data_IF_112852679140
#
_entry.id   IF_112852679140
#
_cell.length_a   1.000
_cell.length_b   1.000
_cell.length_c   1.000
_cell.angle_alpha   90.00
_cell.angle_beta   90.00
_cell.angle_gamma   90.00
#
_symmetry.space_group_name_H-M   'P 1'
#
loop_
_entity.id
_entity.type
_entity.pdbx_description
1 polymer ?
#
# COMPACT_ATOMS: atom_id res chain seq x y z
N UNK A 1 42.07 -38.76 -15.43
CA UNK A 1 41.10 -37.97 -15.14
C UNK A 1 40.28 -37.44 -16.59
N UNK A 2 39.28 -36.75 -16.40
CA UNK A 2 38.05 -36.45 -17.26
C UNK A 2 37.72 -37.80 -17.85
N UNK A 3 36.24 -37.92 -18.13
CA UNK A 3 35.04 -37.42 -18.35
C UNK A 3 34.25 -38.19 -18.09
N UNK A 4 33.21 -37.14 -16.63
CA UNK A 4 32.07 -37.30 -16.95
C UNK A 4 31.28 -36.65 -17.75
N UNK A 5 30.48 -37.53 -18.94
CA UNK A 5 29.09 -36.53 -19.47
C UNK A 5 27.95 -37.43 -18.72
N UNK A 6 27.17 -36.37 -18.56
CA UNK A 6 25.96 -36.36 -18.85
C UNK A 6 24.64 -37.19 -18.91
N UNK A 7 24.85 -37.55 -17.12
CA UNK A 7 23.28 -38.63 -16.43
C UNK A 7 23.14 -37.46 -15.15
N UNK A 8 22.23 -36.66 -16.05
CA UNK A 8 20.97 -35.94 -15.00
C UNK A 8 20.29 -34.96 -15.79
N UNK A 9 19.78 -35.40 -16.94
CA UNK A 9 19.07 -34.45 -17.36
C UNK A 9 17.85 -34.71 -16.55
N UNK A 10 17.58 -33.80 -15.42
CA UNK A 10 16.34 -33.81 -14.82
C UNK A 10 16.37 -32.64 -13.61
N UNK A 11 15.95 -31.41 -14.67
CA UNK A 11 15.84 -30.28 -13.93
C UNK A 11 14.38 -29.65 -15.11
N UNK A 12 13.57 -30.73 -15.53
CA UNK A 12 12.30 -30.29 -16.16
C UNK A 12 11.46 -29.66 -14.76
N UNK A 13 11.04 -28.63 -15.20
CA UNK A 13 9.22 -28.69 -14.04
C UNK A 13 9.82 -27.57 -12.67
N UNK A 14 10.04 -26.36 -12.55
CA UNK A 14 9.94 -25.71 -11.50
C UNK A 14 9.55 -24.21 -12.74
N UNK A 15 8.74 -24.39 -13.68
CA UNK A 15 7.92 -23.00 -13.60
C UNK A 15 7.36 -22.85 -12.51
N UNK A 16 7.76 -22.18 -11.38
CA UNK A 16 7.23 -21.23 -10.14
C UNK A 16 6.12 -20.66 -11.21
N UNK A 17 4.97 -21.18 -10.73
CA UNK A 17 3.75 -20.78 -10.83
C UNK A 17 3.23 -19.66 -9.93
N UNK A 18 4.10 -18.17 -9.86
CA UNK A 18 3.45 -17.37 -8.92
C UNK A 18 2.34 -17.71 -9.14
N UNK A 19 1.29 -18.09 -7.48
CA UNK A 19 0.17 -17.52 -7.62
C UNK A 19 -0.16 -15.92 -8.12
N UNK A 20 -0.62 -16.05 -9.70
CA UNK A 20 -1.39 -14.58 -9.69
C UNK A 20 -2.24 -14.23 -8.58
N UNK A 21 -2.27 -14.23 -7.54
CA UNK A 21 -3.21 -13.89 -6.18
C UNK A 21 -2.23 -12.46 -5.80
N UNK A 22 -1.68 -11.94 -6.16
CA UNK A 22 -1.65 -10.39 -6.12
C UNK A 22 -2.62 -9.59 -6.96
N UNK A 23 -3.28 -10.08 -6.62
CA UNK A 23 -4.27 -9.19 -7.56
C UNK A 23 -5.39 -8.54 -6.01
N UNK A 24 -4.79 -7.43 -5.27
CA UNK A 24 -4.92 -6.80 -4.26
C UNK A 24 -4.30 -5.89 -3.39
N UNK A 25 -3.14 -5.41 -4.46
CA UNK A 25 -2.16 -4.73 -3.83
C UNK A 25 -2.30 -3.32 -4.32
N UNK A 26 -3.19 -2.97 -4.91
CA UNK A 26 -3.18 -1.22 -5.74
C UNK A 26 -4.85 -0.81 -5.66
N UNK A 27 -5.77 -1.40 -4.73
CA UNK A 27 -6.79 -0.27 -4.30
C UNK A 27 -5.91 -0.28 -3.20
N UNK A 28 -5.51 0.92 -3.55
CA UNK A 28 -5.75 2.31 -1.88
C UNK A 28 -6.87 2.32 -1.97
N UNK A 29 -7.57 1.53 -1.21
CA UNK A 29 -8.83 1.88 -0.12
C UNK A 29 -9.07 3.32 0.29
N UNK A 30 -8.99 4.52 -0.31
CA UNK A 30 -8.92 5.80 -0.33
C UNK A 30 -9.70 5.34 1.22
N UNK A 31 -8.50 5.13 2.18
CA UNK A 31 -9.33 5.34 3.96
C UNK A 31 -9.53 6.48 4.07
N UNK A 32 -10.47 7.37 4.03
CA UNK A 32 -10.58 8.88 4.61
C UNK A 32 -9.68 8.81 6.13
N UNK A 33 -9.54 10.32 6.32
CA UNK A 33 -9.33 10.36 7.83
C UNK A 33 -10.14 10.80 8.64
N UNK A 34 -9.70 10.11 9.93
CA UNK A 34 -11.21 10.24 11.14
C UNK A 34 -10.34 11.92 11.15
N UNK A 35 -11.26 12.04 12.69
CA UNK A 35 -11.15 13.71 13.12
C UNK A 35 -9.35 13.74 13.67
N UNK A 36 -9.18 14.55 13.45
CA UNK A 36 -7.37 14.88 14.16
C UNK A 36 -6.35 14.03 12.77
N UNK A 37 -7.20 13.32 11.82
CA UNK A 37 -6.34 13.28 10.91
C UNK A 37 -5.10 14.07 9.75
N UNK A 38 -4.29 13.94 9.57
CA UNK A 38 -3.83 15.13 8.51
C UNK A 38 -4.20 14.59 7.35
N UNK A 39 -4.75 16.09 6.80
CA UNK A 39 -5.42 16.10 5.62
C UNK A 39 -4.75 16.95 4.85
N UNK A 40 -4.77 16.95 3.22
CA UNK A 40 -4.71 18.21 2.33
C UNK A 40 -6.09 18.61 1.57
N UNK A 41 -7.17 17.86 1.62
CA UNK A 41 -8.51 17.97 0.84
C UNK A 41 -9.31 17.82 1.86
N UNK A 42 -10.81 18.04 1.52
CA UNK A 42 -12.12 17.55 2.06
C UNK A 42 -12.02 16.43 1.78
N UNK A 43 -11.91 15.87 0.45
CA UNK A 43 -11.97 14.29 0.01
C UNK A 43 -11.22 13.34 0.92
N UNK A 44 -10.20 13.69 1.75
CA UNK A 44 -9.31 13.21 2.34
C UNK A 44 -10.15 13.10 3.64
N UNK A 45 -10.69 13.95 4.18
CA UNK A 45 -11.42 13.27 5.56
C UNK A 45 -12.66 12.82 5.48
N UNK A 46 -13.34 11.67 6.84
CA UNK A 46 -14.46 10.88 6.42
C UNK A 46 -15.46 11.80 6.90
N UNK A 47 -16.94 11.61 5.87
CA UNK A 47 -18.13 12.19 6.46
C UNK A 47 -17.87 13.39 6.44
N UNK A 48 -18.84 14.02 7.01
CA UNK A 48 -19.19 15.63 6.92
C UNK A 48 -17.84 16.41 7.52
N UNK A 49 -16.63 15.68 7.62
CA UNK A 49 -15.36 16.56 8.34
C UNK A 49 -14.77 17.03 6.88
N UNK A 50 -14.44 18.23 7.34
CA UNK A 50 -13.26 19.31 6.67
C UNK A 50 -11.90 19.60 7.10
N UNK A 51 -11.05 19.27 5.42
CA UNK A 51 -10.02 19.89 6.21
C UNK A 51 -9.38 21.51 6.72
N UNK A 52 -9.03 20.77 7.56
CA UNK A 52 -8.86 22.76 8.27
C UNK A 52 -7.88 22.81 9.13
N UNK A 53 -7.32 24.40 8.72
CA UNK A 53 -5.88 24.84 9.01
C UNK A 53 -6.05 25.10 10.62
N UNK A 54 -5.31 24.32 11.30
CA UNK A 54 -5.52 25.11 13.03
C UNK A 54 -3.85 25.56 12.89
N UNK A 55 -3.85 27.16 13.19
CA UNK A 55 -2.44 27.88 13.29
C UNK A 55 -1.96 27.72 14.27
N UNK A 56 -2.73 27.35 15.80
CA UNK A 56 -3.24 27.66 17.26
C UNK A 56 -3.12 26.28 17.68
N UNK A 57 -1.94 26.30 18.76
CA UNK A 57 -1.36 25.14 19.80
C UNK A 57 -0.49 24.36 19.72
N UNK A 58 0.39 23.10 20.19
CA UNK A 58 1.10 22.29 19.88
C UNK A 58 0.80 21.35 18.93
N UNK A 59 -0.28 21.16 18.29
CA UNK A 59 -0.51 20.56 16.72
C UNK A 59 -1.11 21.59 15.70
N UNK A 60 -0.23 21.86 15.17
CA UNK A 60 -0.10 23.22 13.76
C UNK A 60 0.11 22.46 12.45
N UNK A 61 -0.93 22.47 11.81
CA UNK A 61 -1.50 21.43 10.64
C UNK A 61 -2.49 21.90 10.06
N UNK A 62 -3.22 21.10 8.85
CA UNK A 62 -4.19 20.19 8.36
C UNK A 62 -4.84 19.63 9.01
N UNK A 63 -5.80 19.53 9.65
CA UNK A 63 -6.63 18.28 9.70
C UNK A 63 -7.89 17.63 9.82
N UNK A 64 -8.78 16.65 9.76
CA UNK A 64 -10.13 16.69 9.62
C UNK A 64 -10.60 17.04 10.85
N UNK A 65 -11.75 18.39 10.36
CA UNK A 65 -11.88 18.47 12.12
C UNK A 65 -13.79 19.26 11.40
N UNK A 66 -14.83 19.37 12.32
CA UNK A 66 -16.53 19.75 11.95
C UNK A 66 -16.39 21.18 11.25
#
# INVERSE_FOLDING_TARGET
>A
MQIKYAFLALFTSMVLAAPSNLENESQMEKRCFNKWGDCNTHDDCCGDLKCTLHLTGDFKGLWCDN
#
